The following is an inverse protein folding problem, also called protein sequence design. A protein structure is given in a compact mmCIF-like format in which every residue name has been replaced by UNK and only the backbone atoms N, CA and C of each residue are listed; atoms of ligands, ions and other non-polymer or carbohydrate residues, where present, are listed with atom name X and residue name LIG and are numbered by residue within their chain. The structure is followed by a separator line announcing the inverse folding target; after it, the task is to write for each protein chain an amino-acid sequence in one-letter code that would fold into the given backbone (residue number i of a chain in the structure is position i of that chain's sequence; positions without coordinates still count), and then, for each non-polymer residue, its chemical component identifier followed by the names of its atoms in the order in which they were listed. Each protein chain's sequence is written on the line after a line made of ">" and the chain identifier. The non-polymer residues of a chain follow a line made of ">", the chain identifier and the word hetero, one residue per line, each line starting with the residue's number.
data_IF_074062035819
#
_entry.id   IF_074062035819
#
_cell.length_a   1.000
_cell.length_b   1.000
_cell.length_c   1.000
_cell.angle_alpha   90.00
_cell.angle_beta   90.00
_cell.angle_gamma   90.00
#
_symmetry.space_group_name_H-M   'P 1'
#
loop_
_entity.id
_entity.type
_entity.pdbx_description
1 polymer ?
#
# COMPACT_ATOMS: atom_id res chain seq x y z
N UNK A 1 14.61 13.04 -7.19
CA UNK A 1 12.89 13.57 -7.75
C UNK A 1 11.77 13.11 -7.25
N UNK A 2 10.67 14.07 -7.03
CA UNK A 2 9.32 13.57 -6.48
C UNK A 2 8.58 12.88 -6.93
N UNK A 3 8.45 11.78 -6.31
CA UNK A 3 6.83 10.58 -6.18
C UNK A 3 6.20 11.24 -5.93
N UNK A 4 4.52 10.87 -6.24
CA UNK A 4 2.95 10.82 -5.65
C UNK A 4 2.38 9.31 -5.98
N UNK A 5 2.23 8.72 -5.17
CA UNK A 5 1.72 7.68 -5.42
C UNK A 5 0.40 7.47 -4.98
N UNK A 6 -1.13 7.54 -5.56
CA UNK A 6 -2.48 7.65 -4.96
C UNK A 6 -3.10 6.61 -4.98
N UNK A 7 -3.57 5.91 -3.75
CA UNK A 7 -4.31 4.87 -3.87
C UNK A 7 -5.68 5.20 -3.73
N UNK A 8 -6.60 4.26 -4.16
CA UNK A 8 -8.30 4.84 -4.26
C UNK A 8 -9.05 3.94 -4.02
N UNK A 9 -8.34 2.43 -3.86
CA UNK A 9 -8.86 1.40 -3.89
C UNK A 9 -9.19 0.78 -2.58
N UNK A 10 -10.41 -0.06 -2.11
CA UNK A 10 -10.50 -0.74 -0.99
C UNK A 10 -9.16 -1.81 -0.46
N UNK A 11 -8.76 -2.06 0.55
CA UNK A 11 -7.90 -2.89 0.98
C UNK A 11 -8.23 -4.05 0.76
N UNK A 12 -7.35 -5.01 0.16
CA UNK A 12 -7.89 -6.72 -0.24
C UNK A 12 -9.08 -6.68 -1.03
N UNK A 13 -9.77 -5.51 -1.84
CA UNK A 13 -10.52 -6.35 -2.78
C UNK A 13 -9.63 -6.69 -4.11
N UNK A 14 -8.69 -6.16 -4.82
CA UNK A 14 -7.97 -6.29 -5.52
C UNK A 14 -6.30 -6.28 -5.50
N UNK A 15 -5.50 -6.43 -6.48
CA UNK A 15 -4.16 -6.37 -5.66
C UNK A 15 -3.57 -4.55 -5.94
N UNK A 16 -4.14 -4.04 -6.22
CA UNK A 16 -3.90 -2.75 -6.70
C UNK A 16 -2.88 -2.10 -5.43
N UNK A 17 -3.79 -1.88 -4.11
CA UNK A 17 -3.29 -1.34 -3.09
C UNK A 17 -1.76 -1.90 -2.47
N UNK A 18 -2.41 -3.56 -2.90
CA UNK A 18 -0.61 -4.53 -2.61
C UNK A 18 0.48 -3.93 -3.21
N UNK A 19 0.50 -4.20 -5.07
CA UNK A 19 1.22 -3.68 -5.39
C UNK A 19 1.52 -2.31 -5.65
N UNK A 20 0.95 -1.04 -5.21
CA UNK A 20 1.35 0.37 -5.33
C UNK A 20 2.24 0.13 -3.92
N UNK A 21 1.88 0.00 -2.79
CA UNK A 21 2.68 -0.57 -1.86
C UNK A 21 4.22 -0.98 -1.65
N UNK A 22 3.83 -2.19 -2.69
CA UNK A 22 5.22 -2.76 -3.09
C UNK A 22 6.07 -2.04 -3.77
N UNK A 23 5.85 -1.58 -5.13
CA UNK A 23 6.40 -0.61 -5.89
C UNK A 23 7.11 0.86 -5.17
N UNK A 24 6.07 1.02 -4.38
CA UNK A 24 7.02 2.45 -3.68
C UNK A 24 7.99 2.31 -2.34
N UNK A 25 7.91 0.55 -1.89
CA UNK A 25 9.22 0.45 -1.34
C UNK A 25 10.14 -0.11 -1.73
N UNK A 26 10.28 -1.33 -2.94
CA UNK A 26 11.10 -1.76 -3.90
C UNK A 26 11.66 0.21 -4.48
N UNK A 27 10.75 1.05 -4.85
CA UNK A 27 11.72 2.41 -5.33
C UNK A 27 12.70 2.62 -4.22
N UNK A 28 12.16 2.90 -3.02
CA UNK A 28 12.74 3.74 -1.72
C UNK A 28 13.99 2.85 -1.65
N UNK A 29 13.44 1.57 -1.64
CA UNK A 29 14.87 0.76 -1.50
C UNK A 29 16.27 0.60 -2.58
N UNK A 30 15.72 0.33 -4.02
CA UNK A 30 16.64 0.43 -4.66
C UNK A 30 17.29 2.14 -5.61
N UNK A 31 15.80 3.21 -4.98
CA UNK A 31 16.77 3.71 -5.89
C UNK A 31 16.50 5.29 -4.86
N UNK A 32 17.23 5.47 -3.97
CA UNK A 32 17.75 6.41 -2.88
C UNK A 32 17.45 8.10 -3.73
N UNK A 33 17.74 8.26 -4.78
CA UNK A 33 16.88 9.43 -4.98
C UNK A 33 15.91 9.86 -5.90
N UNK A 34 14.90 8.65 -5.20
CA UNK A 34 13.17 9.03 -5.21
C UNK A 34 12.52 9.53 -3.74
N UNK A 35 12.33 10.84 -3.58
CA UNK A 35 11.37 11.00 -2.51
C UNK A 35 10.20 10.94 -2.82
N UNK A 36 9.52 9.56 -1.88
CA UNK A 36 8.06 9.06 -2.48
C UNK A 36 7.30 9.28 -1.17
N UNK A 37 6.30 10.03 -1.85
CA UNK A 37 4.79 10.20 -0.49
C UNK A 37 3.78 9.24 -1.38
N UNK A 38 3.06 8.64 -0.71
CA UNK A 38 1.87 8.08 -0.78
C UNK A 38 0.31 8.94 0.08
N UNK A 39 -0.39 8.92 -0.51
CA UNK A 39 -2.07 9.42 -0.51
C UNK A 39 -3.04 8.82 -0.39
N UNK A 40 -3.52 8.15 0.22
CA UNK A 40 -4.78 7.60 0.33
C UNK A 40 -6.04 8.12 0.41
N UNK A 41 -6.85 7.55 -0.26
CA UNK A 41 -7.93 8.43 -0.77
C UNK A 41 -9.80 7.32 -1.00
N UNK A 42 -10.64 7.66 -0.49
CA UNK A 42 -11.87 7.13 -0.79
C UNK A 42 -11.50 5.75 0.40
N UNK A 43 -11.65 4.61 -0.47
CA UNK A 43 -11.44 3.53 0.56
C UNK A 43 -10.49 2.93 1.00
N UNK A 44 -9.12 3.34 0.33
CA UNK A 44 -7.84 3.04 0.49
C UNK A 44 -7.62 3.85 2.07
N UNK A 45 -8.15 4.92 2.05
CA UNK A 45 -8.13 4.72 3.76
C UNK A 45 -8.46 3.51 5.00
N UNK A 46 -8.90 2.81 4.66
CA UNK A 46 -8.99 1.83 5.47
C UNK A 46 -7.57 1.06 5.32
N UNK A 47 -6.55 1.21 4.61
CA UNK A 47 -5.76 0.21 4.63
C UNK A 47 -4.18 0.75 5.62
N UNK A 48 -4.79 2.28 6.75
CA UNK A 48 -4.15 2.64 7.82
C UNK A 48 -4.55 1.67 9.37
N UNK A 49 -5.67 0.88 9.14
CA UNK A 49 -6.41 0.51 9.87
C UNK A 49 -5.39 -0.58 10.84
N UNK A 50 -5.48 -0.07 12.36
CA UNK A 50 -4.09 -1.40 13.42
C UNK A 50 -5.10 -2.38 13.13
N UNK A 51 -3.95 -3.62 13.20
CA UNK A 51 -4.40 -5.11 13.79
C UNK A 51 -5.78 -5.34 12.50
N UNK A 52 -5.44 -5.09 11.34
CA UNK A 52 -6.34 -5.77 9.96
C UNK A 52 -6.20 -7.40 9.81
N UNK A 53 -6.96 -8.20 10.12
CA UNK A 53 -7.53 -9.08 10.05
C UNK A 53 -7.35 -9.60 8.63
N UNK A 54 -6.74 -10.53 7.86
CA UNK A 54 -7.48 -11.50 6.89
C UNK A 54 -7.87 -12.85 7.12
N UNK A 55 -8.99 -13.11 6.66
CA UNK A 55 -9.38 -14.22 7.19
C UNK A 55 -7.90 -15.77 6.58
N UNK A 56 -7.86 -16.30 7.49
CA UNK A 56 -6.87 -17.61 6.82
C UNK A 56 -7.63 -18.56 5.71
N UNK A 57 -7.49 -18.31 4.49
CA UNK A 57 -7.69 -19.27 3.65
C UNK A 57 -8.13 -17.86 2.70
N UNK A 58 -8.78 -16.79 2.09
CA UNK A 58 -8.70 -16.17 1.35
C UNK A 58 -7.39 -15.17 0.64
N UNK A 59 -7.31 -15.96 -0.73
CA UNK A 59 -6.24 -15.08 -1.33
C UNK A 59 -6.00 -13.90 -1.26
N UNK A 60 -6.11 -12.99 -0.40
CA UNK A 60 -5.93 -11.86 -0.17
C UNK A 60 -4.35 -11.07 0.12
N UNK A 61 -3.79 -10.54 -0.70
CA UNK A 61 -2.14 -10.12 -0.51
C UNK A 61 -2.41 -8.88 0.80
N UNK A 62 -1.71 -9.85 1.87
CA UNK A 62 -2.25 -8.74 3.12
C UNK A 62 -0.77 -8.13 3.11
N UNK A 63 -0.85 -6.75 3.28
CA UNK A 63 0.25 -5.50 3.00
C UNK A 63 -0.68 -5.22 4.91
N UNK A 64 0.42 -4.96 6.09
CA UNK A 64 0.90 -4.98 6.88
C UNK A 64 1.78 -4.10 6.83
N UNK A 65 1.76 -2.84 7.24
CA UNK A 65 2.87 -1.69 7.26
C UNK A 65 2.92 -0.72 8.62
N UNK A 66 3.12 -1.81 9.85
CA UNK A 66 3.87 -0.77 11.09
C UNK A 66 4.88 -0.36 11.11
N UNK A 67 5.24 0.78 11.21
CA UNK A 67 6.75 1.44 11.54
C UNK A 67 8.10 -0.15 11.67
#
# INVERSE_FOLDING_TARGET
>A
MKILIIINYAPYRTENDYNALRFAMTLMQEHSEFDVSIFLMMNAVGCTLLGQNTLSGYTHYMVSFFK
#
